data_IF_539055827788
#
_entry.id   IF_539055827788
#
_cell.length_a   1.000
_cell.length_b   1.000
_cell.length_c   1.000
_cell.angle_alpha   90.00
_cell.angle_beta   90.00
_cell.angle_gamma   90.00
#
_symmetry.space_group_name_H-M   'P 1'
#
loop_
_entity.id
_entity.type
_entity.pdbx_description
1 polymer ?
#
# COMPACT_ATOMS: atom_id res chain seq x y z
N UNK A 1 3.14 -7.98 6.32
CA UNK A 1 1.78 -8.46 5.11
C UNK A 1 2.04 -7.84 3.84
N UNK A 2 2.29 -6.37 3.62
CA UNK A 2 3.17 -6.07 2.30
C UNK A 2 4.48 -6.35 2.22
N UNK A 3 5.39 -6.95 1.04
CA UNK A 3 6.46 -7.14 0.85
C UNK A 3 7.17 -6.31 1.09
N UNK A 4 7.09 -5.04 1.34
CA UNK A 4 8.31 -4.17 1.53
C UNK A 4 8.63 -4.39 3.54
N UNK A 5 8.13 -4.86 3.83
CA UNK A 5 8.09 -6.21 5.28
C UNK A 5 9.44 -7.10 5.22
N UNK A 6 9.72 -7.56 4.11
CA UNK A 6 10.91 -8.52 4.19
C UNK A 6 12.05 -7.36 3.97
N UNK A 7 11.82 -6.42 3.94
CA UNK A 7 13.30 -5.55 4.48
C UNK A 7 13.00 -4.53 5.49
N UNK A 8 12.26 -5.06 6.48
CA UNK A 8 12.29 -4.76 8.07
C UNK A 8 13.66 -5.63 8.54
N UNK A 9 14.52 -4.27 8.86
CA UNK A 9 15.94 -4.56 9.59
C UNK A 9 15.60 -5.68 11.08
N UNK A 10 14.34 -5.35 11.89
CA UNK A 10 14.37 -5.88 12.82
C UNK A 10 12.96 -6.09 13.32
N UNK A 11 12.49 -6.60 14.27
CA UNK A 11 11.14 -6.82 14.92
C UNK A 11 10.56 -5.48 15.97
N UNK A 12 11.56 -4.20 16.18
CA UNK A 12 10.76 -3.24 16.86
C UNK A 12 10.60 -2.38 15.61
N UNK A 13 11.26 -2.27 14.26
CA UNK A 13 10.85 -1.49 13.58
C UNK A 13 9.99 -2.37 12.48
N UNK A 14 9.44 -3.74 12.40
CA UNK A 14 8.60 -3.90 11.76
C UNK A 14 6.75 -4.12 13.00
N UNK A 15 7.31 -4.04 14.21
CA UNK A 15 6.04 -3.83 15.14
C UNK A 15 5.65 -2.54 14.84
N UNK A 16 6.80 -1.55 15.01
CA UNK A 16 6.16 0.20 15.18
C UNK A 16 5.66 0.71 13.56
N UNK A 17 5.87 -0.19 12.70
CA UNK A 17 5.63 0.10 11.28
C UNK A 17 4.27 -0.32 11.18
N UNK A 18 3.67 -1.52 11.62
CA UNK A 18 2.47 -2.08 11.84
C UNK A 18 1.74 -0.99 12.78
N UNK A 19 2.12 -0.24 13.79
CA UNK A 19 1.21 0.59 14.72
C UNK A 19 1.41 2.23 14.08
N UNK A 20 2.33 2.44 12.83
CA UNK A 20 1.99 3.46 12.15
C UNK A 20 0.90 3.10 11.28
N UNK A 21 1.12 1.88 10.36
CA UNK A 21 0.47 1.75 9.06
C UNK A 21 -1.29 1.71 9.72
N UNK A 22 -1.90 0.73 10.83
CA UNK A 22 -2.86 1.06 11.93
C UNK A 22 -2.80 2.39 11.90
N UNK A 23 -2.76 3.25 12.55
CA UNK A 23 -3.30 4.74 12.98
C UNK A 23 -3.01 5.66 11.57
N UNK A 24 -2.87 5.45 10.63
CA UNK A 24 -3.20 5.86 9.55
C UNK A 24 -4.48 5.36 8.54
N UNK A 25 -4.69 3.75 8.78
CA UNK A 25 -5.40 3.31 8.15
C UNK A 25 -6.78 3.90 7.66
N UNK A 26 -7.55 4.75 8.51
CA UNK A 26 -8.41 5.63 8.16
C UNK A 26 -8.27 6.60 7.02
N UNK A 27 -7.18 7.09 6.42
CA UNK A 27 -6.90 7.88 5.28
C UNK A 27 -6.55 7.11 4.44
N UNK A 28 -6.58 5.68 4.07
CA UNK A 28 -6.35 4.91 3.12
C UNK A 28 -7.24 3.75 2.80
N UNK A 29 -7.00 2.90 3.27
CA UNK A 29 -7.72 1.47 2.76
C UNK A 29 -8.83 1.71 3.52
N UNK A 30 -9.61 2.16 4.72
CA UNK A 30 -10.47 2.37 5.25
C UNK A 30 -11.66 3.39 4.30
N UNK A 31 -10.85 4.24 4.12
CA UNK A 31 -11.11 5.68 3.53
C UNK A 31 -11.98 4.87 1.91
N UNK A 32 -11.11 3.90 1.53
CA UNK A 32 -11.32 3.76 0.17
C UNK A 32 -12.69 2.45 0.51
N UNK A 33 -12.34 1.34 1.47
CA UNK A 33 -13.61 0.32 1.36
C UNK A 33 -14.81 0.65 1.75
N UNK A 34 -15.09 1.85 2.43
CA UNK A 34 -15.89 2.59 3.06
C UNK A 34 -16.65 3.24 2.07
N UNK A 35 -15.78 4.14 1.50
CA UNK A 35 -16.84 5.05 0.78
C UNK A 35 -17.12 4.57 -0.85
N UNK A 36 -16.18 3.86 -1.49
CA UNK A 36 -16.59 2.96 -2.56
C UNK A 36 -17.71 2.25 -2.14
N UNK A 37 -17.83 1.65 -1.61
CA UNK A 37 -19.06 0.20 -1.24
C UNK A 37 -20.37 1.44 -0.88
N UNK A 38 -20.14 2.62 0.26
CA UNK A 38 -21.46 3.47 0.51
C UNK A 38 -22.00 4.29 -0.95
N UNK A 39 -21.20 4.00 -1.95
CA UNK A 39 -21.59 4.65 -3.44
C UNK A 39 -22.61 4.08 -4.10
N UNK A 40 -22.75 2.82 -3.56
CA UNK A 40 -23.91 1.79 -3.74
C UNK A 40 -24.74 1.20 -2.79
N UNK A 41 -24.59 2.15 -1.37
CA UNK A 41 -25.73 1.44 -0.44
C UNK A 41 -25.12 0.01 0.39
N UNK A 42 -24.02 -0.36 0.19
CA UNK A 42 -23.76 -1.45 0.38
C UNK A 42 -22.74 -0.97 1.99
N UNK A 43 -23.18 -1.66 2.52
CA UNK A 43 -21.76 -1.97 4.04
C UNK A 43 -20.98 -2.80 4.05
N UNK A 44 -19.71 -2.45 4.17
CA UNK A 44 -18.89 -3.52 4.14
C UNK A 44 -17.64 -3.55 5.64
N UNK A 45 -17.87 -5.21 6.38
CA UNK A 45 -17.48 -5.06 7.14
C UNK A 45 -15.83 -5.93 7.10
N UNK A 46 -15.14 -5.48 8.11
CA UNK A 46 -13.72 -5.61 8.21
C UNK A 46 -13.46 -6.14 9.33
N UNK A 47 -13.27 -7.88 9.31
CA UNK A 47 -13.17 -8.34 10.78
C UNK A 47 -12.10 -8.18 11.28
N UNK A 48 -10.90 -8.43 10.07
CA UNK A 48 -9.77 -8.50 10.87
C UNK A 48 -9.25 -7.02 11.48
N UNK A 49 -9.91 -5.87 11.45
CA UNK A 49 -10.54 -4.33 12.90
C UNK A 49 -10.74 -4.43 13.50
N UNK A 50 -11.21 -5.45 13.85
CA UNK A 50 -12.30 -5.64 15.21
C UNK A 50 -11.48 -5.34 16.42
N UNK A 51 -11.97 -4.85 17.25
CA UNK A 51 -10.73 -4.33 18.44
C UNK A 51 -10.17 -5.42 19.34
N UNK A 52 -11.02 -7.02 19.74
CA UNK A 52 -10.32 -8.17 20.19
C UNK A 52 -9.51 -8.47 19.51
N UNK A 53 -9.93 -8.81 18.16
CA UNK A 53 -9.05 -9.76 16.92
C UNK A 53 -7.61 -8.44 16.78
N UNK A 54 -7.62 -7.26 17.08
CA UNK A 54 -6.66 -6.38 16.73
C UNK A 54 -5.62 -6.56 18.19
N UNK A 55 -6.41 -6.56 19.43
CA UNK A 55 -5.47 -6.27 20.59
C UNK A 55 -4.25 -8.06 21.09
N UNK A 56 -5.43 -9.30 20.34
CA UNK A 56 -4.61 -10.40 20.52
C UNK A 56 -3.15 -10.27 18.84
N UNK A 57 -3.75 -9.67 18.01
CA UNK A 57 -3.06 -9.67 16.58
C UNK A 57 -1.64 -8.82 17.05
N UNK A 58 -2.16 -7.85 17.70
CA UNK A 58 -1.07 -6.82 17.95
C UNK A 58 -0.33 -6.85 19.08
N UNK A 59 -0.59 -7.99 19.82
CA UNK A 59 0.07 -8.15 21.02
C UNK A 59 1.12 -9.44 20.96
N UNK A 60 0.69 -10.22 19.54
CA UNK A 60 2.02 -11.33 19.32
C UNK A 60 3.16 -10.81 19.33
N UNK A 61 4.19 -11.66 19.39
CA UNK A 61 5.48 -11.31 19.12
C UNK A 61 5.68 -10.79 17.51
N UNK A 62 6.68 -9.79 17.49
CA UNK A 62 6.25 -9.23 16.47
C UNK A 62 7.68 -10.09 15.62
N UNK A 63 8.29 -10.90 16.09
CA UNK A 63 9.37 -11.87 15.20
C UNK A 63 8.65 -12.69 14.60
N UNK A 64 7.42 -13.05 15.30
CA UNK A 64 6.38 -14.32 14.76
C UNK A 64 5.87 -13.58 13.34
N UNK A 65 6.02 -12.30 13.33
CA UNK A 65 4.94 -11.75 12.23
C UNK A 65 6.25 -11.50 11.22
N UNK A 66 7.31 -11.55 11.08
CA UNK A 66 7.89 -11.41 10.29
C UNK A 66 8.24 -12.42 9.40
N UNK A 67 9.32 -12.65 8.46
CA UNK A 67 9.88 -12.83 7.28
C UNK A 67 11.47 -13.27 7.67
N UNK A 68 11.03 -14.37 8.58
CA UNK A 68 12.82 -14.71 8.88
C UNK A 68 13.00 -16.22 8.17
N UNK A 69 14.57 -16.00 7.55
CA UNK A 69 14.60 -17.30 7.87
C UNK A 69 15.26 -18.18 8.57
N UNK A 70 14.93 -19.30 8.26
CA UNK A 70 14.58 -20.32 9.29
C UNK A 70 16.13 -20.88 9.33
N UNK A 71 16.88 -22.03 10.38
CA UNK A 71 17.81 -22.88 10.74
C UNK A 71 17.78 -24.07 9.59
N UNK A 72 16.97 -24.24 9.31
CA UNK A 72 16.55 -25.60 8.14
C UNK A 72 16.83 -24.22 6.51
N UNK A 73 17.35 -23.22 6.40
CA UNK A 73 17.40 -22.94 5.17
C UNK A 73 15.90 -21.89 4.74
N UNK A 74 14.78 -22.45 5.38
CA UNK A 74 13.44 -22.07 4.53
C UNK A 74 13.25 -20.67 4.94
N UNK A 75 12.52 -19.78 4.29
CA UNK A 75 12.64 -18.44 4.38
C UNK A 75 10.98 -18.38 4.72
N UNK A 76 10.22 -17.91 6.01
CA UNK A 76 8.52 -17.87 6.21
C UNK A 76 8.36 -16.44 5.43
N UNK A 77 7.26 -16.82 4.77
CA UNK A 77 6.26 -15.87 3.88
C UNK A 77 5.96 -14.60 4.34
N UNK A 78 5.57 -14.05 3.80
CA UNK A 78 4.51 -12.86 4.80
C UNK A 78 3.54 -13.20 4.99
N UNK A 79 2.70 -13.05 6.31
CA UNK A 79 1.55 -13.28 7.60
C UNK A 79 1.82 -14.85 7.54
N UNK A 80 3.15 -15.33 7.68
CA UNK A 80 3.26 -17.30 8.04
C UNK A 80 2.29 -17.38 9.36
N UNK A 81 2.13 -16.60 10.26
CA UNK A 81 1.82 -16.99 11.37
C UNK A 81 0.02 -17.04 11.45
N UNK A 82 -0.61 -16.20 10.19
CA UNK A 82 -2.02 -16.21 10.01
C UNK A 82 -2.10 -17.44 9.06
N UNK A 83 -0.85 -17.20 8.34
CA UNK A 83 -1.53 -19.20 7.30
C UNK A 83 -1.51 -20.42 8.02
N UNK A 84 -0.55 -20.52 8.86
CA UNK A 84 -0.37 -21.63 10.05
C UNK A 84 -1.71 -21.74 10.61
N UNK A 85 -1.99 -20.71 11.15
CA UNK A 85 -3.63 -20.35 12.32
C UNK A 85 -4.99 -21.10 11.19
N UNK A 86 -4.49 -20.96 10.07
CA UNK A 86 -6.03 -21.80 9.00
C UNK A 86 -5.64 -22.67 7.58
N UNK A 87 -4.69 -23.29 7.88
CA UNK A 87 -3.90 -24.18 7.50
C UNK A 87 -4.98 -25.37 7.00
N UNK A 88 -5.53 -25.61 7.61
CA UNK A 88 -6.36 -26.78 7.28
C UNK A 88 -8.18 -26.57 6.89
N UNK A 89 -8.13 -25.12 6.90
CA UNK A 89 -9.27 -24.66 6.48
C UNK A 89 -9.36 -24.41 4.85
N UNK A 90 -7.72 -24.11 4.16
CA UNK A 90 -7.91 -23.88 3.02
C UNK A 90 -7.22 -24.38 2.09
N UNK A 91 -7.46 -24.83 0.92
CA UNK A 91 -6.31 -25.69 -0.51
C UNK A 91 -5.32 -24.92 0.04
N UNK A 92 -3.95 -25.61 -0.07
CA UNK A 92 -2.61 -25.56 0.59
C UNK A 92 -2.26 -24.57 -0.43
N UNK A 93 -2.34 -24.55 -2.13
CA UNK A 93 -1.63 -23.32 -2.95
C UNK A 93 -2.56 -22.06 -2.87
N UNK A 94 -3.68 -22.39 -1.91
CA UNK A 94 -4.32 -20.64 -1.69
C UNK A 94 -3.68 -20.35 -0.13
N UNK A 95 -3.64 -21.45 0.71
CA UNK A 95 -3.25 -20.96 2.00
C UNK A 95 -1.46 -20.50 1.66
N UNK A 96 -0.58 -21.01 0.60
CA UNK A 96 0.65 -20.57 0.58
C UNK A 96 1.16 -19.81 -0.41
N UNK A 97 0.02 -19.46 -1.03
CA UNK A 97 0.15 -18.39 -2.58
C UNK A 97 0.67 -17.42 -1.65
N UNK A 98 1.97 -16.89 -2.64
CA UNK A 98 2.66 -15.73 -2.37
C UNK A 98 1.55 -14.35 -2.91
N UNK A 99 1.86 -13.64 -1.99
CA UNK A 99 1.17 -12.62 -2.02
C UNK A 99 1.73 -11.48 -3.27
N UNK A 100 0.54 -10.89 -4.08
CA UNK A 100 1.04 -9.88 -4.95
C UNK A 100 0.39 -8.90 -5.01
N UNK A 101 0.32 -7.79 -5.54
CA UNK A 101 -0.29 -6.30 -5.36
C UNK A 101 -1.72 -6.27 -5.85
N UNK A 102 -2.64 -5.37 -5.44
CA UNK A 102 -3.67 -5.59 -6.00
C UNK A 102 -3.91 -5.17 -7.60
N UNK A 103 -2.95 -3.90 -7.93
CA UNK A 103 -2.87 -3.61 -9.77
C UNK A 103 -2.72 -4.67 -10.28
N UNK A 104 -1.64 -5.26 -10.02
CA UNK A 104 -1.53 -6.66 -10.97
C UNK A 104 -1.76 -7.84 -10.88
N UNK A 105 -2.39 -7.50 -9.64
CA UNK A 105 -3.78 -9.25 -9.29
C UNK A 105 -4.68 -8.89 -10.51
N UNK A 106 -5.15 -7.47 -10.59
CA UNK A 106 -6.87 -6.64 -10.95
C UNK A 106 -6.33 -7.35 -12.51
N UNK A 107 -4.71 -6.88 -12.94
CA UNK A 107 -4.47 -6.92 -14.56
C UNK A 107 -3.80 -5.91 -15.09
N UNK A 108 -2.50 -6.56 -15.25
CA UNK A 108 -1.45 -5.68 -15.47
C UNK A 108 -1.80 -4.86 -16.85
N UNK A 109 -2.71 -5.00 -17.88
CA UNK A 109 -2.89 -3.20 -18.51
C UNK A 109 -3.38 -2.33 -17.63
N UNK A 110 -4.13 -2.32 -16.20
CA UNK A 110 -5.00 -1.50 -15.69
C UNK A 110 -4.28 -0.19 -15.04
N UNK A 111 -3.46 0.10 -14.85
CA UNK A 111 -2.22 0.44 -14.08
C UNK A 111 -1.42 1.42 -15.37
N UNK A 112 -0.93 0.66 -16.75
CA UNK A 112 -0.53 1.15 -17.68
C UNK A 112 -1.24 1.94 -18.94
N UNK A 113 -2.64 1.43 -18.76
CA UNK A 113 -3.84 2.47 -19.40
C UNK A 113 -4.27 3.65 -18.55
N UNK A 114 -3.93 3.30 -17.12
CA UNK A 114 -4.11 4.95 -16.52
C UNK A 114 -2.80 5.79 -16.94
N UNK A 115 -1.49 5.52 -16.70
CA UNK A 115 -1.00 6.13 -17.06
C UNK A 115 -0.82 6.31 -18.23
N UNK A 116 -0.85 6.00 -19.49
CA UNK A 116 -1.18 6.01 -20.70
C UNK A 116 -2.21 7.21 -21.13
N UNK A 117 -3.43 7.10 -20.65
CA UNK A 117 -4.62 7.97 -20.65
C UNK A 117 -3.81 9.53 -19.62
N UNK A 118 -3.52 9.14 -18.57
CA UNK A 118 -3.27 10.89 -18.11
C UNK A 118 -1.65 11.45 -18.99
N UNK A 119 -1.05 10.93 -19.24
CA UNK A 119 -0.25 11.19 -19.83
C UNK A 119 -0.46 11.97 -21.31
N UNK A 120 -1.39 11.52 -22.22
CA UNK A 120 -2.12 12.20 -23.08
C UNK A 120 -3.45 13.33 -22.37
N UNK A 121 -3.87 13.52 -21.83
CA UNK A 121 -4.65 14.58 -20.83
C UNK A 121 -3.93 15.53 -20.29
N UNK A 122 -3.03 15.73 -19.77
CA UNK A 122 -2.20 16.54 -18.93
C UNK A 122 -0.75 16.74 -19.96
N UNK A 123 -0.97 17.82 -20.54
CA UNK A 123 0.17 19.00 -21.15
C UNK A 123 1.26 19.08 -20.82
N UNK A 124 2.51 19.19 -20.84
CA UNK A 124 3.72 19.42 -20.30
C UNK A 124 3.75 21.29 -19.60
N UNK A 125 2.90 21.83 -20.44
CA UNK A 125 2.72 22.97 -19.92
C UNK A 125 2.10 23.48 -18.98
N UNK A 126 0.56 22.23 -18.57
CA UNK A 126 -0.04 22.32 -17.60
C UNK A 126 0.63 21.94 -15.97
N UNK A 127 1.51 20.87 -16.50
CA UNK A 127 1.99 20.11 -15.51
C UNK A 127 3.29 20.99 -14.78
N UNK A 128 4.13 21.85 -16.10
CA UNK A 128 5.07 22.78 -15.57
C UNK A 128 4.30 24.09 -14.78
N UNK A 129 3.51 23.93 -14.62
CA UNK A 129 2.89 25.20 -13.86
C UNK A 129 2.08 24.60 -12.68
N UNK A 130 2.09 23.36 -11.76
CA UNK A 130 1.62 22.72 -11.29
C UNK A 130 1.45 23.33 -10.11
N UNK A 131 2.81 23.63 -9.41
CA UNK A 131 3.13 24.25 -7.67
C UNK A 131 2.18 25.49 -7.98
N UNK A 132 2.10 26.35 -8.79
CA UNK A 132 1.36 27.97 -8.53
C UNK A 132 -0.46 27.16 -9.33
N UNK A 133 -0.97 26.26 -9.13
CA UNK A 133 -2.50 25.66 -9.58
C UNK A 133 -2.70 25.02 -8.49
N UNK A 134 -1.66 24.35 -7.66
CA UNK A 134 -1.88 23.42 -6.51
C UNK A 134 -1.02 23.60 -5.81
N UNK A 135 -1.26 24.97 -4.77
CA UNK A 135 -0.16 24.84 -4.13
C UNK A 135 -0.02 24.16 -2.59
N UNK A 136 -1.13 23.79 -1.97
CA UNK A 136 -1.36 22.31 -1.24
C UNK A 136 -0.61 21.26 -1.55
N UNK A 137 0.36 20.23 -1.60
CA UNK A 137 0.37 19.09 -2.10
C UNK A 137 0.71 19.39 -3.73
N UNK A 138 1.41 20.11 -4.01
CA UNK A 138 1.28 19.46 -5.69
C UNK A 138 1.86 18.87 -6.44
N UNK A 139 1.30 17.89 -7.23
CA UNK A 139 1.20 17.02 -7.52
C UNK A 139 2.71 16.76 -8.10
N UNK A 140 3.58 15.06 -8.12
CA UNK A 140 4.80 14.91 -8.18
C UNK A 140 4.17 14.29 -9.99
N UNK A 141 3.68 13.28 -10.31
CA UNK A 141 3.29 12.90 -11.54
C UNK A 141 1.77 13.53 -12.73
N UNK A 142 2.04 13.26 -14.04
CA UNK A 142 0.60 13.79 -14.45
C UNK A 142 -0.54 13.06 -14.07
N UNK A 143 -0.37 11.81 -13.56
CA UNK A 143 -1.15 10.66 -13.21
C UNK A 143 -2.07 11.72 -12.27
N UNK A 144 -1.25 12.24 -10.70
CA UNK A 144 -1.64 12.87 -9.73
C UNK A 144 -2.33 14.21 -9.99
N UNK A 145 -1.86 14.86 -11.42
CA UNK A 145 -2.04 15.92 -11.63
C UNK A 145 -3.50 15.54 -12.30
N UNK A 146 -4.35 14.87 -12.78
CA UNK A 146 -5.39 14.68 -14.07
C UNK A 146 -6.02 14.07 -12.23
N UNK A 147 -5.90 13.23 -11.45
CA UNK A 147 -6.65 13.18 -10.26
C UNK A 147 -7.02 14.77 -9.35
N UNK A 148 -5.85 15.28 -9.07
CA UNK A 148 -5.75 16.27 -8.65
C UNK A 148 -6.77 17.39 -9.22
N UNK A 149 -6.72 17.48 -10.34
CA UNK A 149 -7.04 18.09 -11.28
C UNK A 149 -9.24 18.04 -10.92
N UNK A 150 -9.74 16.75 -10.91
CA UNK A 150 -10.61 16.02 -10.94
C UNK A 150 -11.20 16.49 -9.01
N UNK A 151 -10.45 16.09 -8.75
CA UNK A 151 -10.86 16.16 -6.81
C UNK A 151 -10.85 18.22 -6.51
N UNK A 152 -9.94 19.00 -7.11
CA UNK A 152 -10.35 20.13 -7.05
C UNK A 152 -11.49 20.56 -7.31
N UNK A 153 -11.99 20.12 -8.77
CA UNK A 153 -13.29 20.85 -8.81
C UNK A 153 -14.39 20.46 -8.17
N UNK A 154 -14.79 19.08 -7.68
CA UNK A 154 -15.18 18.52 -6.65
C UNK A 154 -15.54 19.20 -5.07
N UNK A 155 -14.44 19.09 -5.01
CA UNK A 155 -13.80 20.08 -3.66
C UNK A 155 -12.67 21.21 -3.72
N UNK A 156 -13.50 22.51 -4.29
CA UNK A 156 -12.67 23.51 -4.39
C UNK A 156 -12.42 24.29 -3.53
N UNK A 157 -11.34 23.68 -2.77
CA UNK A 157 -11.47 24.12 -0.88
C UNK A 157 -9.82 23.70 -0.65
N UNK A 158 -9.07 24.71 -0.26
CA UNK A 158 -7.50 24.14 0.05
C UNK A 158 -7.54 23.68 1.57
N UNK A 159 -8.66 23.56 2.46
CA UNK A 159 -8.80 22.89 3.27
C UNK A 159 -8.97 21.19 3.05
N UNK A 160 -10.03 21.47 2.03
CA UNK A 160 -10.14 19.86 1.50
C UNK A 160 -8.92 18.98 1.03
N UNK A 161 -8.02 20.12 0.41
CA UNK A 161 -6.93 19.42 -0.19
C UNK A 161 -6.06 19.26 1.19
N UNK A 162 -5.94 19.76 1.78
CA UNK A 162 -5.45 19.32 3.45
C UNK A 162 -5.38 18.27 3.69
N UNK A 163 -6.93 17.86 3.51
CA UNK A 163 -6.96 16.52 4.06
C UNK A 163 -7.00 15.29 3.51
N UNK A 164 -6.27 15.32 2.27
CA UNK A 164 -5.31 14.35 1.88
C UNK A 164 -4.14 14.36 1.72
N UNK A 165 -3.63 13.04 2.75
CA UNK A 165 -2.15 13.31 3.30
C UNK A 165 -1.42 12.74 1.50
N UNK A 166 0.08 13.77 1.99
CA UNK A 166 0.96 13.04 0.95
C UNK A 166 2.29 13.04 1.34
N UNK A 167 2.88 11.85 1.43
CA UNK A 167 3.89 11.39 1.92
C UNK A 167 4.66 10.93 0.86
N UNK A 168 6.17 10.89 1.49
CA UNK A 168 7.05 10.10 0.65
C UNK A 168 6.96 8.61 0.44
N UNK A 169 6.87 7.31 0.03
CA UNK A 169 6.86 5.49 -0.14
C UNK A 169 6.89 5.23 -1.18
N UNK A 170 7.59 4.38 -0.75
CA UNK A 170 6.77 3.05 -2.46
C UNK A 170 5.89 2.27 -2.26
N UNK A 171 5.07 2.02 -3.32
CA UNK A 171 3.62 1.73 -3.04
C UNK A 171 2.84 1.95 -1.86
N UNK A 172 2.37 1.37 -1.08
CA UNK A 172 1.79 0.62 0.67
C UNK A 172 2.90 0.98 1.79
N UNK A 173 3.75 1.37 1.62
CA UNK A 173 4.88 1.67 2.64
C UNK A 173 4.64 3.31 3.33
N UNK A 174 5.04 3.25 4.33
CA UNK A 174 5.38 4.77 4.72
C UNK A 174 6.97 5.28 4.47
N UNK A 175 7.18 6.61 4.58
CA UNK A 175 8.19 6.97 4.55
C UNK A 175 9.64 6.57 5.47
N UNK A 176 9.04 5.75 6.67
CA UNK A 176 9.68 5.42 7.60
C UNK A 176 10.04 4.27 6.76
N UNK A 177 9.42 3.30 6.23
CA UNK A 177 9.90 1.75 5.50
C UNK A 177 11.22 1.95 3.97
N UNK A 178 11.01 3.50 3.71
CA UNK A 178 12.14 3.70 2.49
C UNK A 178 13.47 3.83 3.22
N UNK A 179 13.71 3.93 4.71
CA UNK A 179 14.75 3.79 5.50
C UNK A 179 15.50 2.32 5.40
N UNK A 180 14.70 1.45 5.05
CA UNK A 180 15.47 -0.23 5.33
C UNK A 180 15.64 -0.42 4.14
N UNK A 181 15.88 0.07 3.28
CA UNK A 181 16.45 -0.18 2.09
C UNK A 181 16.93 0.73 1.04
N UNK A 182 18.16 0.95 0.85
CA UNK A 182 18.89 2.13 -0.01
C UNK A 182 18.27 2.00 -1.47
N UNK A 183 17.76 0.36 -1.90
CA UNK A 183 17.42 0.65 -3.02
C UNK A 183 15.92 1.64 -3.38
N UNK A 184 15.42 1.98 -2.01
CA UNK A 184 14.33 2.44 -2.39
C UNK A 184 13.87 4.12 -1.84
N UNK A 185 15.07 4.64 -1.64
CA UNK A 185 15.17 5.92 -1.57
C UNK A 185 15.15 7.01 -2.35
N UNK A 186 15.68 6.48 -3.80
CA UNK A 186 14.83 6.97 -4.69
C UNK A 186 13.73 6.39 -5.66
N UNK A 187 13.30 5.29 -5.81
CA UNK A 187 12.09 4.76 -7.01
C UNK A 187 10.76 5.44 -6.20
N UNK A 188 10.13 5.82 -7.50
CA UNK A 188 8.79 6.42 -7.09
C UNK A 188 7.79 5.40 -7.68
N UNK A 189 7.30 4.36 -7.65
CA UNK A 189 6.82 3.57 -8.52
C UNK A 189 5.72 2.81 -7.77
N UNK A 190 4.26 3.05 -8.13
CA UNK A 190 3.07 2.62 -7.87
C UNK A 190 2.79 1.25 -7.84
N UNK A 191 3.55 0.30 -8.37
CA UNK A 191 3.15 -1.00 -8.66
C UNK A 191 4.13 -2.01 -7.74
N UNK A 192 3.74 -2.78 -6.86
CA UNK A 192 4.68 -3.75 -6.19
C UNK A 192 6.32 -4.41 -7.12
N UNK A 193 6.18 -4.28 -8.23
CA UNK A 193 6.95 -4.78 -9.35
C UNK A 193 8.43 -3.92 -8.86
N UNK A 194 8.26 -3.01 -7.79
CA UNK A 194 9.43 -2.86 -7.58
C UNK A 194 10.35 -3.56 -6.34
N UNK A 195 9.33 -4.35 -5.62
CA UNK A 195 10.22 -5.10 -4.80
C UNK A 195 10.38 -6.18 -5.21
N UNK A 196 11.76 -5.72 -6.23
CA UNK A 196 12.50 -7.13 -6.32
C UNK A 196 13.52 -7.80 -5.60
N UNK A 197 13.41 -9.17 -6.02
CA UNK A 197 14.30 -10.31 -5.02
C UNK A 197 13.80 -10.79 -3.99
N UNK A 198 11.76 -10.34 -4.20
CA UNK A 198 10.68 -11.40 -3.12
C UNK A 198 10.27 -12.19 -3.94
N UNK A 199 9.66 -12.24 -4.64
CA UNK A 199 9.26 -13.08 -5.73
C UNK A 199 10.09 -14.18 -6.12
N UNK A 200 9.61 -15.41 -5.85
CA UNK A 200 10.65 -16.52 -6.66
C UNK A 200 10.14 -16.88 -7.77
N UNK A 201 8.88 -16.45 -8.53
CA UNK A 201 8.60 -16.17 -9.31
C UNK A 201 7.88 -14.68 -10.28
N UNK A 202 8.77 -14.26 -11.29
CA UNK A 202 8.09 -12.96 -11.74
C UNK A 202 7.47 -13.57 -12.76
N UNK A 203 5.83 -13.40 -12.79
CA UNK A 203 5.35 -13.84 -14.10
C UNK A 203 5.58 -12.33 -15.01
#
# INVERSE_FOLDING_TARGET
GYLYFHKAPNAQEFHEELVRKMSKLHLYDCLRANKSLMAWGVEGRVPFLDKDFIDIAMGLNPTDKMNIKLADGKQRIEKWILRKAFEDLLPADICWRQKEQFSDGVGYSWIDTLKKITEEKVSDAEFARRENRFPVNPPKTKEEYYYREIYSRLFPSDSAAKCVPHEAGVACSTAKALEWDAAWKNMDEPSGRAISGVHDKAY
#
